data_IF_069228470929
#
_entry.id   IF_069228470929
#
_cell.length_a   1.000
_cell.length_b   1.000
_cell.length_c   1.000
_cell.angle_alpha   90.00
_cell.angle_beta   90.00
_cell.angle_gamma   90.00
#
_symmetry.space_group_name_H-M   'P 1'
#
loop_
_entity.id
_entity.type
_entity.pdbx_description
1 polymer ?
#
# COMPACT_ATOMS: atom_id res chain seq x y z
N UNK A 1 -5.30 11.59 -18.36
CA UNK A 1 -4.61 10.67 -17.43
C UNK A 1 -3.02 10.80 -18.37
N UNK A 2 -2.21 11.46 -17.85
CA UNK A 2 -0.97 11.08 -18.06
C UNK A 2 -0.36 9.37 -17.88
N UNK A 3 -0.02 8.97 -18.98
CA UNK A 3 0.86 8.03 -18.79
C UNK A 3 1.68 7.95 -18.09
N UNK A 4 2.14 7.21 -16.97
CA UNK A 4 3.20 7.23 -16.53
C UNK A 4 3.46 6.79 -17.27
N UNK A 5 5.48 6.92 -17.82
CA UNK A 5 6.28 6.28 -18.32
C UNK A 5 7.33 5.65 -17.62
N UNK A 6 6.97 4.21 -17.26
CA UNK A 6 7.65 3.72 -16.47
C UNK A 6 8.36 2.98 -17.04
N UNK A 7 9.26 3.25 -17.73
CA UNK A 7 10.46 1.96 -18.39
C UNK A 7 11.36 1.41 -17.73
N UNK A 8 11.62 1.22 -16.59
CA UNK A 8 11.82 0.64 -15.73
C UNK A 8 11.43 0.60 -13.93
N UNK A 9 11.12 -0.71 -13.28
CA UNK A 9 10.87 -1.05 -12.10
C UNK A 9 12.14 -1.16 -11.28
N UNK A 10 12.04 -0.50 -9.86
CA UNK A 10 13.02 -0.40 -9.01
C UNK A 10 12.82 -1.62 -8.43
N UNK A 11 14.04 -2.75 -8.21
CA UNK A 11 14.15 -3.91 -7.90
C UNK A 11 14.88 -3.48 -6.12
N UNK A 12 14.13 -4.05 -5.28
CA UNK A 12 14.68 -4.02 -3.66
C UNK A 12 15.17 -5.22 -3.19
N UNK A 13 15.07 -6.04 -3.70
CA UNK A 13 15.37 -7.75 -3.80
C UNK A 13 15.02 -8.73 -4.82
N UNK A 14 16.58 -8.82 -4.91
CA UNK A 14 16.70 -10.23 -5.60
C UNK A 14 17.96 -11.31 -5.16
N UNK A 15 17.14 -12.78 -5.73
CA UNK A 15 17.84 -13.59 -5.63
C UNK A 15 17.72 -15.01 -7.34
N UNK A 16 17.76 -15.79 -6.67
CA UNK A 16 17.32 -17.06 -7.92
C UNK A 16 16.36 -17.43 -7.86
N UNK A 17 15.30 -17.32 -7.47
CA UNK A 17 14.01 -17.78 -6.78
C UNK A 17 12.81 -16.17 -6.24
N UNK A 18 13.15 -15.46 -5.78
CA UNK A 18 12.33 -14.10 -5.41
C UNK A 18 13.07 -13.25 -6.21
N UNK A 19 11.88 -12.59 -6.73
CA UNK A 19 12.31 -10.90 -7.01
C UNK A 19 11.14 -9.97 -6.45
N UNK A 20 11.65 -8.78 -6.33
CA UNK A 20 11.11 -7.69 -5.21
C UNK A 20 10.98 -6.35 -5.43
N UNK A 21 10.00 -5.28 -5.88
CA UNK A 21 9.76 -4.27 -6.42
C UNK A 21 8.85 -3.22 -5.71
N UNK A 22 9.64 -1.79 -6.12
CA UNK A 22 8.91 -0.94 -5.60
C UNK A 22 7.87 -0.37 -6.07
N UNK A 23 6.63 -1.56 -6.37
CA UNK A 23 5.62 -0.68 -6.92
C UNK A 23 5.27 0.76 -6.49
N UNK A 24 5.27 1.18 -8.18
CA UNK A 24 4.67 2.51 -8.07
C UNK A 24 3.04 2.84 -7.59
N UNK A 25 2.64 4.02 -7.46
CA UNK A 25 1.47 4.31 -7.85
C UNK A 25 0.61 4.23 -8.76
N UNK A 26 -0.40 3.92 -8.92
CA UNK A 26 -1.36 3.45 -10.07
C UNK A 26 -0.76 2.30 -11.34
N UNK A 27 0.05 1.44 -10.75
CA UNK A 27 0.59 0.68 -11.92
C UNK A 27 -0.63 -1.00 -10.86
N UNK A 28 -1.57 -1.11 -12.03
CA UNK A 28 -2.02 -2.51 -11.53
C UNK A 28 -1.12 -3.95 -11.47
N UNK A 29 -1.10 -4.64 -10.64
CA UNK A 29 -0.57 -6.20 -10.48
C UNK A 29 -0.33 -6.98 -11.81
N UNK A 30 -1.52 -6.91 -12.09
CA UNK A 30 -2.08 -8.15 -13.35
C UNK A 30 -3.21 -7.46 -13.87
N UNK A 31 -3.38 -8.04 -15.53
CA UNK A 31 -4.45 -8.00 -15.57
C UNK A 31 -6.09 -7.75 -15.22
N UNK A 32 -7.24 -7.06 -14.87
CA UNK A 32 -8.11 -7.91 -14.50
C UNK A 32 -9.35 -7.32 -15.50
N UNK A 33 -10.41 -8.03 -15.58
CA UNK A 33 -11.59 -7.34 -16.36
C UNK A 33 -12.26 -6.20 -15.97
N UNK A 34 -12.02 -5.36 -14.98
CA UNK A 34 -12.15 -3.75 -14.76
C UNK A 34 -11.42 -2.75 -15.38
N UNK A 35 -10.30 -3.41 -16.11
CA UNK A 35 -9.33 -2.64 -16.04
C UNK A 35 -8.65 -2.46 -17.70
N UNK A 36 -9.71 -2.69 -18.18
CA UNK A 36 -10.11 -2.37 -19.98
C UNK A 36 -8.88 -1.72 -20.27
N UNK A 37 -8.59 -0.39 -19.64
CA UNK A 37 -8.27 0.82 -20.18
C UNK A 37 -6.93 0.93 -19.75
N UNK A 38 -6.17 0.01 -19.42
CA UNK A 38 -4.59 0.05 -19.05
C UNK A 38 -4.04 -0.88 -20.05
N UNK A 39 -2.73 -0.98 -20.60
CA UNK A 39 -1.79 -1.33 -20.94
C UNK A 39 -0.99 -1.90 -20.66
N UNK A 40 -0.76 -1.43 -19.41
CA UNK A 40 0.47 -1.72 -18.29
C UNK A 40 0.56 -2.31 -17.00
N UNK A 41 1.13 -3.60 -17.04
CA UNK A 41 0.82 -4.19 -15.74
C UNK A 41 2.22 -5.13 -14.80
N UNK A 42 2.25 -4.34 -13.67
CA UNK A 42 3.53 -4.81 -13.07
C UNK A 42 4.18 -6.00 -13.47
N UNK A 43 3.35 -7.34 -13.59
CA UNK A 43 3.56 -8.71 -14.17
C UNK A 43 4.69 -8.52 -15.05
N UNK A 44 3.99 -7.70 -16.10
CA UNK A 44 4.22 -7.56 -17.67
C UNK A 44 5.79 -6.85 -17.66
N UNK A 45 5.97 -5.65 -17.14
CA UNK A 45 7.11 -4.44 -17.02
C UNK A 45 8.15 -5.56 -16.42
N UNK A 46 7.88 -6.07 -15.10
CA UNK A 46 9.18 -6.34 -14.52
C UNK A 46 9.66 -8.06 -15.16
N UNK A 47 8.69 -8.89 -16.01
CA UNK A 47 8.69 -9.94 -17.09
C UNK A 47 10.02 -9.29 -18.18
N UNK A 48 9.85 -8.42 -18.73
CA UNK A 48 10.21 -7.92 -19.82
C UNK A 48 11.72 -7.13 -19.27
N UNK A 49 11.59 -6.39 -18.23
CA UNK A 49 12.82 -5.99 -17.85
C UNK A 49 14.06 -7.53 -17.32
N UNK A 50 13.03 -8.29 -16.99
CA UNK A 50 13.90 -9.37 -16.61
C UNK A 50 14.04 -9.77 -17.82
N UNK A 51 13.94 -10.09 -18.64
CA UNK A 51 14.27 -11.27 -20.05
C UNK A 51 13.14 -12.73 -19.34
N UNK A 52 12.43 -12.93 -18.49
CA UNK A 52 11.84 -14.25 -17.94
C UNK A 52 10.87 -14.09 -17.14
N UNK A 53 9.68 -15.06 -17.37
CA UNK A 53 8.30 -15.35 -16.46
C UNK A 53 8.33 -14.82 -15.13
N UNK A 54 7.62 -14.24 -14.41
CA UNK A 54 7.64 -13.94 -13.15
C UNK A 54 6.32 -14.37 -12.59
N UNK A 55 5.94 -14.12 -11.63
CA UNK A 55 4.81 -14.75 -10.98
C UNK A 55 4.24 -14.18 -9.35
N UNK A 56 3.52 -13.45 -9.76
CA UNK A 56 2.58 -12.37 -8.27
C UNK A 56 2.59 -13.34 -7.26
N UNK A 57 3.26 -13.04 -6.25
CA UNK A 57 3.26 -13.62 -5.25
C UNK A 57 1.70 -13.37 -4.04
N UNK A 58 1.40 -12.31 -4.26
CA UNK A 58 0.44 -11.23 -3.44
C UNK A 58 0.11 -10.16 -4.43
N UNK A 59 -0.65 -9.37 -3.76
CA UNK A 59 -1.00 -7.93 -4.80
C UNK A 59 -1.14 -6.95 -3.70
N UNK A 60 -0.98 -6.06 -4.41
CA UNK A 60 -1.25 -4.78 -3.76
C UNK A 60 -2.36 -3.99 -4.65
N UNK A 61 -3.20 -3.00 -4.49
CA UNK A 61 -4.09 -2.40 -4.95
C UNK A 61 -3.44 -1.51 -5.89
N UNK A 62 -3.90 -0.72 -6.93
CA UNK A 62 -3.70 -0.03 -8.28
C UNK A 62 -3.02 0.95 -7.30
N UNK A 63 -3.75 2.14 -6.29
CA UNK A 63 -3.17 2.84 -5.76
C UNK A 63 -2.20 3.18 -4.43
N UNK A 64 -2.27 1.29 -4.15
CA UNK A 64 -1.06 1.53 -3.25
C UNK A 64 0.15 1.41 -3.70
N UNK A 65 1.26 1.94 -3.03
CA UNK A 65 2.66 1.98 -3.77
C UNK A 65 3.75 0.93 -2.45
N UNK A 66 4.94 0.47 -3.28
CA UNK A 66 5.84 0.06 -1.99
C UNK A 66 5.66 -1.64 -2.76
N UNK A 67 6.50 -2.28 -1.65
CA UNK A 67 7.00 -3.52 -2.08
C UNK A 67 5.95 -4.70 -2.36
N UNK A 68 6.23 -5.33 -3.73
CA UNK A 68 5.52 -6.05 -4.44
C UNK A 68 6.46 -7.47 -4.58
N UNK A 69 6.36 -8.58 -4.04
CA UNK A 69 6.76 -9.52 -4.72
C UNK A 69 6.30 -10.75 -5.23
N UNK A 70 7.15 -10.96 -6.48
CA UNK A 70 7.08 -12.37 -7.16
C UNK A 70 8.29 -13.20 -7.24
N UNK A 71 8.23 -14.29 -7.70
CA UNK A 71 9.01 -15.51 -7.86
C UNK A 71 8.98 -15.75 -9.20
N UNK A 72 10.26 -15.98 -9.16
CA UNK A 72 10.75 -16.62 -10.83
C UNK A 72 9.92 -18.31 -11.17
N UNK A 73 9.72 -18.83 -10.49
CA UNK A 73 9.22 -20.19 -10.38
C UNK A 73 7.78 -20.47 -9.81
N UNK A 74 7.09 -21.80 -10.67
CA UNK A 74 5.55 -21.87 -9.91
C UNK A 74 5.41 -22.15 -8.80
N UNK A 75 6.63 -23.28 -8.38
CA UNK A 75 7.07 -24.10 -7.15
C UNK A 75 6.72 -22.76 -6.38
N UNK A 76 7.92 -22.18 -5.87
CA UNK A 76 8.34 -21.20 -5.05
C UNK A 76 6.90 -20.45 -4.67
N UNK A 77 6.37 -19.68 -6.00
CA UNK A 77 5.42 -19.26 -6.02
C UNK A 77 4.64 -19.80 -4.60
N UNK A 78 3.90 -21.13 -5.11
CA UNK A 78 2.89 -21.96 -4.27
C UNK A 78 3.63 -21.94 -3.10
N UNK A 79 4.61 -22.61 -2.69
CA UNK A 79 5.32 -22.37 -1.19
C UNK A 79 4.98 -20.88 -0.13
N UNK A 80 5.25 -19.69 -1.69
CA UNK A 80 4.96 -18.94 -0.86
C UNK A 80 3.84 -17.91 -0.24
N UNK A 81 3.12 -18.45 -1.21
CA UNK A 81 1.16 -18.20 -1.18
C UNK A 81 0.64 -18.55 0.05
N UNK A 82 1.22 -20.25 0.19
CA UNK A 82 1.39 -20.80 1.39
C UNK A 82 1.37 -20.12 2.85
N UNK A 83 2.62 -19.14 2.58
CA UNK A 83 3.09 -18.27 3.89
C UNK A 83 2.05 -17.17 4.20
N UNK A 84 1.69 -16.56 3.00
CA UNK A 84 0.77 -15.43 2.87
C UNK A 84 -0.59 -16.15 3.57
N UNK A 85 -0.89 -17.20 3.29
CA UNK A 85 -2.49 -17.81 3.31
C UNK A 85 -2.47 -18.23 5.45
N UNK A 86 -1.19 -18.89 5.50
CA UNK A 86 -1.00 -19.02 6.88
C UNK A 86 -0.81 -18.05 7.92
N UNK A 87 -0.47 -16.60 7.03
CA UNK A 87 -0.42 -15.23 8.20
C UNK A 87 1.29 -15.21 8.66
N UNK A 88 1.82 -15.86 8.13
CA UNK A 88 2.86 -16.02 8.83
C UNK A 88 4.50 -14.90 7.71
N UNK A 89 3.56 -14.49 6.80
CA UNK A 89 4.24 -13.14 6.32
C UNK A 89 4.16 -11.59 7.02
N UNK A 90 5.31 -11.39 7.68
CA UNK A 90 4.96 -9.80 7.88
C UNK A 90 5.03 -8.66 7.09
N UNK A 91 3.72 -7.59 7.15
CA UNK A 91 3.93 -6.07 6.52
C UNK A 91 3.60 -5.58 7.22
N UNK A 92 4.33 -4.60 6.45
CA UNK A 92 4.04 -2.87 7.27
C UNK A 92 3.52 -2.23 6.19
N UNK A 93 2.46 -1.03 6.68
CA UNK A 93 2.66 -0.17 5.83
C UNK A 93 2.67 1.28 6.57
N UNK A 94 2.86 1.99 5.54
CA UNK A 94 2.90 3.83 6.38
C UNK A 94 1.82 4.33 5.57
N UNK A 95 0.38 5.15 6.18
CA UNK A 95 -0.30 5.82 5.91
C UNK A 95 -0.40 7.26 6.37
N UNK A 96 -0.68 8.24 5.31
CA UNK A 96 -1.54 9.93 6.24
C UNK A 96 -3.05 9.62 6.23
N UNK A 97 -3.66 9.75 7.16
CA UNK A 97 -5.05 9.60 7.64
C UNK A 97 -5.46 11.17 7.83
N UNK A 98 -7.07 11.53 7.91
CA UNK A 98 -7.40 12.17 8.14
C UNK A 98 -7.72 11.99 9.76
N UNK A 99 -7.28 13.49 10.10
CA UNK A 99 -7.86 14.07 12.33
C UNK A 99 -6.46 13.10 12.64
N UNK A 100 -7.18 14.06 14.04
CA UNK A 100 -5.73 13.05 14.80
C UNK A 100 -6.67 11.26 15.65
N UNK A 101 -5.42 10.93 14.93
CA UNK A 101 -6.23 9.08 15.22
C UNK A 101 -5.75 8.86 16.54
N UNK A 102 -5.91 7.63 17.17
CA UNK A 102 -5.59 7.56 18.70
C UNK A 102 -3.88 6.67 18.75
N UNK A 103 -3.25 6.96 19.79
CA UNK A 103 -2.03 6.21 20.10
C UNK A 103 -1.49 5.30 18.90
N UNK A 104 -2.35 4.40 19.37
CA UNK A 104 -2.64 2.78 19.17
C UNK A 104 -4.07 2.63 18.86
N UNK A 105 -4.16 1.71 18.54
CA UNK A 105 -5.30 0.63 17.88
C UNK A 105 -5.71 -0.52 17.29
N UNK A 106 -6.19 -1.59 18.00
CA UNK A 106 -6.40 -2.83 17.02
C UNK A 106 -7.84 -2.94 16.77
N UNK A 107 -7.99 -3.11 15.39
CA UNK A 107 -8.80 -2.71 14.36
C UNK A 107 -9.75 -4.54 14.32
N UNK A 108 -10.35 -4.78 15.17
CA UNK A 108 -11.12 -6.67 14.82
C UNK A 108 -12.56 -6.17 14.40
N UNK A 109 -12.06 -5.88 12.99
CA UNK A 109 -14.02 -6.11 12.29
C UNK A 109 -14.03 -6.14 10.74
N UNK A 110 -14.45 -7.55 10.71
CA UNK A 110 -14.73 -8.24 9.52
C UNK A 110 -15.15 -7.43 8.33
N UNK A 111 -15.40 -7.56 7.13
CA UNK A 111 -15.24 -7.48 6.10
C UNK A 111 -15.57 -8.36 4.74
N UNK A 112 -17.23 -7.56 4.59
CA UNK A 112 -17.96 -7.72 3.56
C UNK A 112 -16.97 -8.13 1.84
N UNK A 113 -16.66 -9.43 0.95
CA UNK A 113 -16.57 -9.16 -0.22
C UNK A 113 -17.72 -9.22 -1.08
N UNK A 114 -17.30 -8.87 -2.36
CA UNK A 114 -18.18 -8.35 -3.60
C UNK A 114 -19.60 -9.55 -3.69
N UNK A 115 -19.17 -10.89 -3.52
CA UNK A 115 -20.14 -12.01 -3.18
C UNK A 115 -21.04 -11.79 -1.67
N UNK A 116 -20.92 -10.88 -1.04
CA UNK A 116 -21.61 -10.86 -0.26
C UNK A 116 -20.96 -11.32 1.32
N UNK A 117 -20.44 -12.47 1.29
CA UNK A 117 -19.53 -12.96 2.05
C UNK A 117 -19.17 -12.41 3.09
N UNK A 118 -18.53 -12.55 4.40
CA UNK A 118 -18.18 -11.75 5.59
C UNK A 118 -16.64 -12.30 5.77
N UNK A 119 -15.67 -11.53 5.88
CA UNK A 119 -14.49 -12.13 6.55
C UNK A 119 -13.74 -11.39 7.21
N UNK A 120 -13.20 -12.72 8.60
CA UNK A 120 -12.11 -12.20 9.51
C UNK A 120 -11.25 -11.13 8.93
N UNK A 121 -10.55 -10.00 9.91
CA UNK A 121 -9.95 -8.80 9.18
C UNK A 121 -9.65 -8.53 10.65
N UNK A 122 -7.98 -7.74 10.66
CA UNK A 122 -7.34 -7.88 11.91
C UNK A 122 -6.48 -6.85 11.60
N UNK A 123 -6.09 -5.70 12.01
CA UNK A 123 -5.05 -4.31 11.83
C UNK A 123 -4.90 -3.88 13.21
N UNK A 124 -3.53 -3.65 13.39
CA UNK A 124 -2.98 -2.68 14.34
C UNK A 124 -2.47 -1.80 13.80
N UNK A 125 -2.04 -0.67 14.41
CA UNK A 125 -1.78 0.49 13.84
C UNK A 125 -1.48 0.91 14.88
N UNK A 126 -0.20 2.31 14.96
CA UNK A 126 0.65 2.79 15.22
C UNK A 126 0.28 4.34 15.09
N UNK A 127 0.18 5.86 15.50
CA UNK A 127 0.02 6.95 15.16
C UNK A 127 1.63 7.21 15.52
N UNK A 128 2.24 7.80 14.65
CA UNK A 128 3.74 7.97 14.47
C UNK A 128 3.80 9.91 14.43
N UNK A 129 3.29 10.18 13.99
CA UNK A 129 2.96 11.82 14.22
C UNK A 129 1.76 12.07 13.73
N UNK A 130 1.53 13.58 14.37
CA UNK A 130 0.15 14.16 14.25
C UNK A 130 0.57 15.51 14.25
N UNK A 131 -0.44 16.65 12.68
CA UNK A 131 -0.22 17.46 12.60
C UNK A 131 -1.28 18.44 12.28
N UNK A 132 -1.32 19.75 12.63
CA UNK A 132 -2.57 21.00 12.44
C UNK A 132 -1.67 21.39 11.73
N UNK A 133 -2.55 21.88 9.95
CA UNK A 133 -2.61 22.53 9.17
C UNK A 133 -3.29 23.77 8.82
N UNK A 134 -2.69 25.05 8.57
CA UNK A 134 -3.51 26.13 8.58
C UNK A 134 -4.38 26.47 7.86
N UNK A 135 -5.37 25.44 7.37
CA UNK A 135 -6.08 25.50 6.03
C UNK A 135 -7.56 24.83 6.25
N UNK A 136 -8.33 25.77 5.89
CA UNK A 136 -10.02 24.63 6.17
C UNK A 136 -10.34 23.87 5.06
N UNK A 137 -10.47 22.44 5.04
CA UNK A 137 -10.79 21.61 4.27
C UNK A 137 -12.54 21.34 4.68
N UNK A 138 -13.13 21.64 5.74
CA UNK A 138 -14.49 21.93 5.87
C UNK A 138 -15.01 22.51 6.73
N UNK A 139 -15.62 22.50 7.91
CA UNK A 139 -16.33 23.30 8.82
C UNK A 139 -15.31 23.87 9.57
N UNK A 140 -13.95 23.50 10.03
CA UNK A 140 -13.04 23.94 10.83
C UNK A 140 -11.88 25.10 10.19
N UNK A 141 -11.63 25.91 10.53
CA UNK A 141 -10.20 26.95 10.06
C UNK A 141 -8.98 26.33 9.82
N UNK A 142 -8.72 24.97 10.65
CA UNK A 142 -7.56 24.00 10.61
C UNK A 142 -8.09 22.91 10.09
N UNK A 143 -7.04 21.77 9.64
CA UNK A 143 -7.54 20.55 9.27
C UNK A 143 -6.37 19.60 9.85
N UNK A 144 -6.72 18.62 10.83
CA UNK A 144 -5.62 17.97 11.28
C UNK A 144 -5.62 16.30 10.42
N UNK A 145 -4.10 15.76 10.72
CA UNK A 145 -3.59 14.62 10.42
C UNK A 145 -2.64 13.70 11.10
N UNK A 146 -2.84 12.27 10.24
CA UNK A 146 -1.55 11.47 11.30
C UNK A 146 -1.01 10.75 10.39
N UNK A 147 0.18 10.56 10.60
CA UNK A 147 0.91 9.70 9.65
C UNK A 147 0.86 8.49 10.77
N UNK A 148 0.74 7.42 10.41
CA UNK A 148 0.75 5.98 11.24
C UNK A 148 1.24 5.17 10.23
N UNK A 149 1.45 4.25 11.05
CA UNK A 149 2.10 2.41 10.83
C UNK A 149 1.10 1.66 11.02
N UNK A 150 0.77 0.77 9.88
CA UNK A 150 -0.15 -0.15 9.81
C UNK A 150 0.44 -1.63 9.69
N UNK A 151 -0.08 -2.31 10.37
CA UNK A 151 0.45 -3.74 10.31
C UNK A 151 -0.87 -5.08 10.52
N UNK A 152 -1.19 -5.23 9.13
CA UNK A 152 -2.23 -6.43 9.32
C UNK A 152 -2.16 -7.39 9.17
N UNK A 153 -2.56 -8.35 9.84
CA UNK A 153 -2.64 -9.69 10.47
C UNK A 153 -2.92 -10.64 8.90
N UNK A 154 -4.36 -10.05 8.61
CA UNK A 154 -4.84 -10.08 7.29
C UNK A 154 -4.74 -9.82 5.91
N UNK A 155 -5.17 -10.23 4.85
CA UNK A 155 -4.86 -9.89 3.66
C UNK A 155 -6.28 -9.20 2.93
N UNK A 156 -7.21 -8.78 3.48
CA UNK A 156 -8.66 -8.70 2.62
C UNK A 156 -8.69 -7.74 1.42
N UNK A 157 -9.30 -7.79 0.72
CA UNK A 157 -9.38 -6.46 -0.37
C UNK A 157 -9.62 -5.22 0.18
N UNK A 158 -8.78 -4.34 -0.19
CA UNK A 158 -9.17 -3.04 0.91
C UNK A 158 -9.09 -2.68 2.05
N UNK A 159 -8.77 -4.05 2.73
CA UNK A 159 -8.33 -4.00 4.27
C UNK A 159 -8.36 -2.79 5.47
N UNK A 160 -6.70 -2.20 4.69
CA UNK A 160 -6.35 -1.33 5.42
C UNK A 160 -7.39 -0.06 5.37
N UNK A 161 -7.62 0.52 4.07
CA UNK A 161 -8.26 1.26 3.42
C UNK A 161 -10.14 1.38 4.50
N UNK A 162 -10.50 0.24 4.15
CA UNK A 162 -11.97 0.08 4.98
C UNK A 162 -11.73 0.22 6.43
N UNK A 163 -10.78 -0.66 7.12
CA UNK A 163 -10.51 -0.66 8.69
C UNK A 163 -10.10 1.49 8.83
N UNK A 164 -8.97 1.57 8.44
CA UNK A 164 -9.24 3.19 8.72
C UNK A 164 -10.14 4.33 8.54
N UNK A 165 -11.22 3.73 7.56
CA UNK A 165 -12.29 4.37 7.30
C UNK A 165 -13.49 4.16 8.56
N UNK A 166 -13.68 3.12 8.33
CA UNK A 166 -14.68 2.42 9.89
C UNK A 166 -13.89 3.28 11.09
N UNK A 167 -12.63 3.24 11.20
CA UNK A 167 -12.36 4.33 12.60
C UNK A 167 -12.68 5.54 12.15
N UNK A 168 -12.99 6.53 11.03
CA UNK A 168 -12.91 8.13 11.13
C UNK A 168 -11.86 8.37 10.65
N UNK A 169 -11.11 7.70 10.41
CA UNK A 169 -8.99 7.91 10.33
C UNK A 169 -8.61 7.76 8.73
N UNK A 170 -9.79 8.00 7.79
CA UNK A 170 -9.60 7.32 6.07
C UNK A 170 -8.11 8.36 5.87
N UNK A 171 -7.98 7.36 4.94
CA UNK A 171 -6.57 7.35 3.89
C UNK A 171 -6.83 8.38 3.46
N UNK A 172 -6.07 9.75 3.11
CA UNK A 172 -5.88 10.69 2.06
C UNK A 172 -5.51 10.15 0.82
N UNK A 173 -6.13 10.49 -0.30
CA UNK A 173 -6.20 10.22 -1.90
C UNK A 173 -7.15 9.11 -2.11
N UNK A 174 -7.93 7.89 -1.06
CA UNK A 174 -8.56 6.99 -1.08
C UNK A 174 -10.08 7.31 -1.56
N UNK A 175 -10.55 7.01 -2.86
CA UNK A 175 -11.73 7.87 -3.33
C UNK A 175 -12.68 7.14 -2.87
N UNK A 176 -13.12 5.26 -2.84
CA UNK A 176 -14.08 4.60 -2.74
C UNK A 176 -14.46 5.14 -0.80
N UNK A 177 -13.28 4.68 0.01
CA UNK A 177 -13.47 4.46 1.34
C UNK A 177 -12.98 5.94 2.22
N UNK A 178 -12.48 6.91 1.17
CA UNK A 178 -11.97 7.97 1.82
C UNK A 178 -12.80 9.73 2.24
N UNK A 179 -12.26 10.01 1.94
CA UNK A 179 -13.26 11.78 2.37
C UNK A 179 -13.17 12.55 0.92
N UNK A 180 -13.98 12.44 0.37
CA UNK A 180 -14.40 13.25 -1.12
C UNK A 180 -13.65 15.01 -0.81
N UNK A 181 -14.18 15.98 0.27
CA UNK A 181 -13.83 16.92 0.58
C UNK A 181 -12.62 17.00 0.73
N UNK A 182 -11.85 16.19 1.33
CA UNK A 182 -10.08 16.29 1.68
C UNK A 182 -9.35 16.16 0.34
N UNK A 183 -10.07 14.99 -0.29
CA UNK A 183 -9.21 14.33 -1.60
C UNK A 183 -9.59 15.25 -2.78
N UNK A 184 -10.24 16.61 -2.87
CA UNK A 184 -10.50 17.92 -3.89
C UNK A 184 -9.60 18.26 -3.50
N UNK A 185 -9.47 18.90 -1.89
CA UNK A 185 -8.64 20.13 -1.08
C UNK A 185 -7.15 19.87 -2.04
N UNK A 186 -6.68 18.33 -1.29
CA UNK A 186 -5.56 18.10 -1.78
C UNK A 186 -5.15 18.26 -3.04
N UNK A 187 -5.95 17.55 -4.59
CA UNK A 187 -5.96 17.72 -5.89
C UNK A 187 -5.41 19.24 -6.14
N UNK A 188 -6.35 20.14 -5.94
CA UNK A 188 -6.67 21.18 -6.49
C UNK A 188 -5.54 22.17 -5.57
N UNK A 189 -5.41 21.88 -4.42
CA UNK A 189 -4.54 23.35 -3.29
C UNK A 189 -2.87 22.73 -3.78
N UNK A 190 -2.85 20.73 -3.60
CA UNK A 190 -1.53 20.31 -3.15
C UNK A 190 -0.99 19.41 -4.42
N UNK A 191 -2.12 20.03 -5.00
CA UNK A 191 -1.82 19.07 -6.86
C UNK A 191 -1.51 17.55 -6.31
N UNK A 192 -1.92 17.25 -5.55
CA UNK A 192 -2.44 15.48 -5.23
C UNK A 192 -3.23 14.93 -5.95
N UNK A 193 -2.48 13.84 -6.71
CA UNK A 193 -2.98 13.00 -7.13
C UNK A 193 -3.11 11.58 -6.94
N UNK A 194 -2.55 11.05 -6.13
CA UNK A 194 -1.89 10.21 -5.56
C UNK A 194 -2.67 9.30 -4.01
N UNK A 195 -2.98 7.96 -3.49
CA UNK A 195 -3.25 7.91 -2.32
C UNK A 195 -2.19 7.55 -1.75
N UNK A 196 -2.19 7.96 -0.41
CA UNK A 196 -1.11 8.58 0.61
C UNK A 196 -1.25 6.83 1.79
N UNK A 197 -0.98 5.87 0.66
CA UNK A 197 -0.66 3.94 1.52
C UNK A 197 0.34 3.24 0.74
N UNK A 198 1.58 2.85 1.51
CA UNK A 198 2.35 2.70 1.14
C UNK A 198 2.83 1.29 2.25
N UNK A 199 3.62 0.01 1.46
CA UNK A 199 4.09 -1.09 1.84
C UNK A 199 5.20 -0.79 2.16
N UNK A 200 5.78 -0.52 3.47
CA UNK A 200 6.99 -0.11 3.74
C UNK A 200 7.63 -1.60 3.79
N UNK A 201 7.60 -2.58 4.14
CA UNK A 201 8.44 -3.72 4.07
C UNK A 201 7.74 -4.77 4.66
N UNK A 202 7.93 -5.85 4.00
CA UNK A 202 7.19 -7.31 3.90
C UNK A 202 8.28 -8.16 4.47
N UNK A 203 8.43 -8.85 5.52
CA UNK A 203 9.23 -10.15 6.30
C UNK A 203 8.61 -11.54 5.87
N UNK A 204 9.66 -12.74 5.97
CA UNK A 204 9.05 -13.93 5.93
C UNK A 204 10.64 -14.69 6.01
N UNK A 205 9.93 -16.21 6.08
CA UNK A 205 11.08 -16.93 5.83
C UNK A 205 11.17 -17.50 4.28
N UNK A 206 12.34 -17.40 4.01
CA UNK A 206 12.92 -18.00 2.82
C UNK A 206 12.49 -19.32 2.07
N UNK A 207 11.43 -19.79 1.50
CA UNK A 207 10.85 -21.28 1.80
C UNK A 207 12.12 -22.22 1.10
N UNK A 208 13.04 -21.71 0.55
CA UNK A 208 13.72 -22.78 0.13
C UNK A 208 14.82 -23.07 1.18
N UNK A 209 15.88 -21.88 1.75
CA UNK A 209 16.78 -21.65 2.88
C UNK A 209 16.53 -21.47 4.10
N UNK A 210 15.00 -21.00 4.09
CA UNK A 210 14.49 -21.18 5.57
C UNK A 210 14.62 -20.05 6.19
N UNK A 211 15.66 -19.24 5.74
CA UNK A 211 16.14 -17.82 6.90
C UNK A 211 15.67 -16.46 6.45
N UNK A 212 15.44 -15.85 7.73
CA UNK A 212 14.55 -14.52 7.46
C UNK A 212 14.87 -13.40 6.57
N UNK A 213 13.89 -13.22 5.48
CA UNK A 213 14.59 -11.98 4.39
C UNK A 213 13.28 -10.82 5.08
N UNK A 214 13.70 -9.59 5.21
CA UNK A 214 13.39 -8.50 5.74
C UNK A 214 13.76 -7.71 3.88
N UNK A 215 12.34 -7.02 3.63
CA UNK A 215 12.89 -6.04 2.14
C UNK A 215 12.03 -4.66 2.63
N UNK A 216 12.41 -3.83 2.61
CA UNK A 216 12.10 -2.31 2.56
C UNK A 216 12.19 -1.33 0.87
N UNK A 217 10.61 -0.66 1.15
CA UNK A 217 10.50 0.28 0.01
C UNK A 217 10.44 1.86 0.72
N UNK A 218 11.53 2.29 0.07
CA UNK A 218 11.43 3.78 0.50
C UNK A 218 9.99 4.38 0.00
N UNK A 219 9.77 5.38 0.68
CA UNK A 219 8.66 6.30 -0.27
C UNK A 219 8.74 6.63 -1.55
N UNK A 220 7.72 6.45 -2.23
CA UNK A 220 7.34 7.41 -3.56
C UNK A 220 7.68 9.10 -3.72
N UNK A 221 8.39 9.08 -4.58
CA UNK A 221 8.46 10.58 -4.51
C UNK A 221 7.34 11.90 -3.73
N UNK A 222 5.79 11.61 -4.63
CA UNK A 222 4.94 11.92 -3.84
C UNK A 222 4.15 11.86 -2.41
N UNK A 223 4.65 10.82 -1.75
CA UNK A 223 4.42 10.75 -0.37
C UNK A 223 5.78 11.27 0.65
N UNK A 224 6.92 11.06 0.25
CA UNK A 224 8.06 12.00 0.26
C UNK A 224 7.45 13.43 0.16
N UNK A 225 7.23 14.23 -0.93
CA UNK A 225 6.51 15.46 -1.01
C UNK A 225 5.09 15.89 0.01
N UNK A 226 4.46 15.29 0.27
CA UNK A 226 3.26 15.06 1.22
C UNK A 226 3.74 15.15 2.60
N UNK A 227 4.72 14.06 2.96
CA UNK A 227 5.11 14.45 4.42
C UNK A 227 5.67 15.37 4.66
N UNK A 228 6.52 15.93 3.78
CA UNK A 228 7.48 17.61 3.72
C UNK A 228 6.27 18.45 4.19
N UNK A 229 4.85 18.40 3.24
CA UNK A 229 4.12 19.56 2.86
C UNK A 229 3.01 19.43 4.17
N UNK A 230 2.90 18.51 4.60
CA UNK A 230 2.28 18.47 5.71
C UNK A 230 2.98 18.44 7.45
N UNK A 231 4.71 19.13 7.07
CA UNK A 231 5.23 19.27 8.40
C UNK A 231 5.37 18.28 9.10
N UNK A 232 5.32 16.84 9.02
CA UNK A 232 5.98 15.49 9.37
C UNK A 232 7.33 15.59 9.48
N UNK A 233 8.22 15.12 10.28
CA UNK A 233 9.39 14.82 10.03
C UNK A 233 9.82 13.32 9.39
N UNK A 234 10.62 13.52 8.62
CA UNK A 234 10.99 12.07 7.89
C UNK A 234 11.21 11.25 8.86
N UNK A 235 10.68 9.96 8.26
CA UNK A 235 11.55 8.60 9.07
C UNK A 235 11.84 8.28 7.98
N UNK A 236 13.30 7.32 8.51
CA UNK A 236 13.85 6.25 7.10
C UNK A 236 13.17 5.10 7.41
N UNK A 237 12.40 4.30 6.59
CA UNK A 237 12.13 2.37 6.65
C UNK A 237 12.87 1.97 6.53
#
# INVERSE_FOLDING_TARGET
>A
MSDIDIQHLEILYQDSGLVAINKPHGLLVHKSAIAADTSLFAVQLLRDQLGMKVYPVHRLDRKTSGVLLFSLNENLNTLMQQQFMNGVVGKRYHAIVRGFSPDEMDIDYPLKRDDGVMQDAFTSFKTVQKTEMPFATGKHETSRYSFVELIPTTGRMHQLRKHMAHVFHPIIGDRPHGCNKQNKFFKENLNMNTMLLHATELSFLHPLSNTPVVIKADFQPEFKRMISTLGFQFISC
#
